data_IF_326286288666
#
_entry.id   IF_326286288666
#
_cell.length_a   1.000
_cell.length_b   1.000
_cell.length_c   1.000
_cell.angle_alpha   90.00
_cell.angle_beta   90.00
_cell.angle_gamma   90.00
#
_symmetry.space_group_name_H-M   'P 1'
#
loop_
_entity.id
_entity.type
_entity.pdbx_description
1 polymer ?
#
# COMPACT_ATOMS: atom_id res chain seq x y z
N UNK A 1 1.79 -8.09 20.53
CA UNK A 1 1.88 -8.69 19.28
C UNK A 1 2.26 -8.20 18.26
N UNK A 2 3.05 -8.67 17.55
CA UNK A 2 3.75 -8.14 16.35
C UNK A 2 2.38 -8.48 15.43
N UNK A 3 2.10 -6.83 14.62
CA UNK A 3 0.63 -6.87 13.55
C UNK A 3 1.97 -6.88 12.39
N UNK A 4 1.46 -7.82 11.74
CA UNK A 4 2.31 -7.88 10.02
C UNK A 4 1.38 -7.53 9.16
N UNK A 5 1.70 -6.84 8.00
CA UNK A 5 0.79 -6.33 6.91
C UNK A 5 1.17 -7.30 5.73
N UNK A 6 0.49 -7.98 5.08
CA UNK A 6 0.55 -8.88 3.88
C UNK A 6 -0.02 -8.53 3.04
N UNK A 7 0.99 -8.09 1.91
CA UNK A 7 0.11 -7.74 0.33
C UNK A 7 0.59 -8.23 -0.88
N UNK A 8 -0.70 -8.76 -1.43
CA UNK A 8 -0.18 -9.94 -2.50
C UNK A 8 -0.99 -9.26 -3.54
N UNK A 9 0.60 -9.05 -4.80
CA UNK A 9 0.61 -8.25 -6.25
C UNK A 9 0.59 -9.26 -7.21
N UNK A 10 -0.63 -8.74 -7.94
CA UNK A 10 -0.77 -9.61 -9.00
C UNK A 10 -0.41 -8.34 -9.94
N UNK A 11 0.13 -8.43 -11.29
CA UNK A 11 0.34 -7.80 -11.84
C UNK A 11 0.60 -8.42 -13.69
N UNK A 12 0.11 -8.27 -14.67
CA UNK A 12 0.31 -8.25 -16.22
C UNK A 12 1.35 -8.47 -17.06
N UNK A 13 1.76 -6.62 -16.38
CA UNK A 13 2.57 -6.04 -17.28
C UNK A 13 3.54 -6.07 -16.37
N UNK A 14 5.36 -6.29 -17.06
CA UNK A 14 6.15 -6.45 -15.93
C UNK A 14 7.20 -5.10 -15.89
N UNK A 15 6.98 -4.12 -16.86
CA UNK A 15 7.38 -2.78 -16.49
C UNK A 15 6.09 -1.91 -15.86
N UNK A 16 5.05 -2.17 -15.69
CA UNK A 16 3.76 -1.18 -14.63
C UNK A 16 4.25 -2.28 -13.55
N UNK A 17 4.77 -3.22 -13.42
CA UNK A 17 4.76 -3.73 -11.76
C UNK A 17 6.21 -3.22 -11.35
N UNK A 18 7.33 -2.65 -11.89
CA UNK A 18 8.51 -1.88 -11.25
C UNK A 18 7.62 -0.54 -10.92
N UNK A 19 7.29 0.13 -11.85
CA UNK A 19 6.60 1.50 -11.52
C UNK A 19 5.75 1.53 -9.74
N UNK A 20 4.83 0.68 -9.86
CA UNK A 20 3.92 0.46 -8.99
C UNK A 20 4.54 -0.52 -7.33
N UNK A 21 5.58 -1.50 -7.61
CA UNK A 21 5.88 -1.89 -6.72
C UNK A 21 7.15 -0.57 -5.85
N UNK A 22 7.79 0.23 -6.85
CA UNK A 22 8.01 1.41 -6.03
C UNK A 22 7.53 2.51 -5.81
N UNK A 23 6.26 2.69 -6.22
CA UNK A 23 5.33 3.47 -5.67
C UNK A 23 5.02 2.97 -3.98
N UNK A 24 4.43 1.82 -4.63
CA UNK A 24 3.47 0.89 -2.84
C UNK A 24 5.20 0.57 -1.57
N UNK A 25 6.21 0.29 -2.18
CA UNK A 25 7.67 0.26 -1.20
C UNK A 25 7.82 1.96 -0.94
N UNK A 26 7.46 3.12 -1.44
CA UNK A 26 7.91 3.90 -1.11
C UNK A 26 7.41 4.79 -0.16
N UNK A 27 6.03 4.24 -0.51
CA UNK A 27 4.64 4.78 0.66
C UNK A 27 4.50 4.04 1.77
N UNK A 28 5.03 2.37 1.74
CA UNK A 28 4.91 1.67 2.74
C UNK A 28 6.45 2.03 3.60
N UNK A 29 7.27 2.52 3.52
CA UNK A 29 8.55 3.56 4.28
C UNK A 29 7.88 4.28 5.22
N UNK A 30 6.76 4.69 5.04
CA UNK A 30 6.23 5.79 5.84
C UNK A 30 5.96 5.14 6.80
N UNK A 31 6.11 5.12 8.54
CA UNK A 31 5.41 4.74 9.20
C UNK A 31 4.20 5.07 9.79
N UNK A 32 3.93 6.24 9.21
CA UNK A 32 2.56 6.80 9.78
C UNK A 32 1.39 5.63 8.68
N UNK A 33 2.07 5.54 7.54
CA UNK A 33 0.77 5.12 6.81
C UNK A 33 0.75 3.48 6.97
N UNK A 34 1.76 2.72 7.43
CA UNK A 34 1.86 1.35 8.12
C UNK A 34 0.98 1.01 9.16
N UNK A 35 1.24 2.21 9.78
CA UNK A 35 1.02 2.05 11.73
C UNK A 35 -1.22 2.28 11.26
N UNK A 36 -1.13 3.05 10.22
CA UNK A 36 -2.65 3.13 9.67
C UNK A 36 -3.05 2.17 8.91
N UNK A 37 -2.67 1.65 7.90
CA UNK A 37 -2.99 0.13 7.61
C UNK A 37 -2.95 -0.95 8.18
N UNK A 38 -2.78 -1.05 9.44
CA UNK A 38 -2.88 -1.60 10.70
C UNK A 38 -3.62 -1.84 11.63
N UNK A 39 -4.02 -0.25 11.87
CA UNK A 39 -5.21 -0.10 12.94
C UNK A 39 -6.34 0.20 12.12
N UNK A 40 -6.65 0.53 10.96
CA UNK A 40 -7.99 1.07 10.29
C UNK A 40 -8.77 0.09 10.33
N UNK A 41 -10.20 -0.04 10.39
CA UNK A 41 -11.16 -0.69 9.72
C UNK A 41 -11.26 -1.47 8.76
N UNK A 42 -11.45 -2.62 8.70
CA UNK A 42 -11.54 -3.41 7.11
C UNK A 42 -12.26 -2.61 5.99
N UNK A 43 -13.56 -1.76 6.54
CA UNK A 43 -14.48 -1.10 5.49
C UNK A 43 -13.85 0.18 5.03
N UNK A 44 -12.86 1.25 5.45
CA UNK A 44 -12.43 2.21 5.10
C UNK A 44 -10.64 1.62 4.39
N UNK A 45 -10.09 0.59 4.67
CA UNK A 45 -8.96 0.44 4.39
C UNK A 45 -8.90 0.52 2.61
N UNK A 46 -9.93 0.04 1.95
CA UNK A 46 -9.29 -0.07 0.31
C UNK A 46 -9.60 1.89 0.45
N UNK A 47 -10.56 2.31 0.90
CA UNK A 47 -10.37 3.82 0.40
C UNK A 47 -9.13 4.52 0.51
N UNK A 48 -8.76 4.37 2.06
CA UNK A 48 -7.64 4.52 2.49
C UNK A 48 -5.94 4.05 1.84
N UNK A 49 -6.34 3.08 0.94
CA UNK A 49 -4.64 2.09 0.42
C UNK A 49 -5.21 3.00 -0.68
N UNK A 50 -6.12 2.94 -1.48
CA UNK A 50 -6.36 3.35 -2.53
C UNK A 50 -5.81 4.95 -3.05
N UNK A 51 -6.43 5.77 -1.83
CA UNK A 51 -6.21 7.64 -2.08
C UNK A 51 -4.27 7.74 -1.83
N UNK A 52 -4.08 6.84 -0.72
CA UNK A 52 -2.50 7.17 0.19
C UNK A 52 -1.54 6.37 -0.44
N UNK A 53 -2.12 5.22 -0.96
CA UNK A 53 -0.80 3.82 -1.60
C UNK A 53 -0.89 3.74 -2.55
N UNK A 54 -1.91 3.56 -3.67
CA UNK A 54 -2.15 3.24 -5.19
C UNK A 54 -1.58 4.58 -5.77
N UNK A 55 -2.54 5.79 -5.65
CA UNK A 55 -2.83 6.74 -6.65
C UNK A 55 -2.37 7.95 -6.00
N UNK A 56 -1.45 7.92 -5.49
CA UNK A 56 -0.15 8.94 -5.40
C UNK A 56 -0.04 9.33 -6.80
N UNK A 57 -0.25 10.92 -7.02
CA UNK A 57 -0.05 11.40 -8.02
C UNK A 57 1.18 12.05 -7.89
N UNK A 58 2.31 11.00 -8.05
CA UNK A 58 3.65 11.45 -7.97
C UNK A 58 4.47 10.47 -9.26
#
# INVERSE_FOLDING_TARGET
>A
MAVSLVIALIVENPQQQLKLLRCLFGKLQQPDIVETLITLPEPQLKEYFTKYVLDSDE
#
